data_IF_275922997471
#
_entry.id   IF_275922997471
#
_cell.length_a   1.000
_cell.length_b   1.000
_cell.length_c   1.000
_cell.angle_alpha   90.00
_cell.angle_beta   90.00
_cell.angle_gamma   90.00
#
_symmetry.space_group_name_H-M   'P 1'
#
loop_
_entity.id
_entity.type
_entity.pdbx_description
1 polymer ?
#
# COMPACT_ATOMS: atom_id res chain seq x y z
N UNK A 1 10.80 16.41 -14.84
CA UNK A 1 10.23 15.10 -14.20
C UNK A 1 10.33 14.02 -15.35
N UNK A 2 11.11 12.72 -14.74
CA UNK A 2 11.61 12.14 -14.92
C UNK A 2 10.12 10.51 -15.49
N UNK A 3 10.67 9.53 -16.06
CA UNK A 3 9.58 8.50 -16.22
C UNK A 3 9.21 8.12 -15.09
N UNK A 4 9.85 7.82 -14.08
CA UNK A 4 8.98 7.23 -12.35
C UNK A 4 8.26 8.83 -12.13
N UNK A 5 8.53 9.66 -12.52
CA UNK A 5 7.69 10.82 -11.95
C UNK A 5 6.20 10.82 -12.61
N UNK A 6 6.14 10.92 -13.75
CA UNK A 6 4.88 10.51 -14.77
C UNK A 6 4.12 9.78 -14.09
N UNK A 7 5.03 8.25 -13.82
CA UNK A 7 4.55 7.23 -13.57
C UNK A 7 3.33 7.19 -12.21
N UNK A 8 4.15 7.53 -11.09
CA UNK A 8 4.10 8.09 -9.96
C UNK A 8 2.15 9.00 -10.19
N UNK A 9 2.49 9.87 -11.07
CA UNK A 9 1.60 11.12 -11.09
C UNK A 9 0.06 9.71 -11.74
N UNK A 10 0.18 9.30 -12.76
CA UNK A 10 -0.60 8.09 -13.35
C UNK A 10 -1.51 7.33 -12.46
N UNK A 11 -0.67 6.70 -11.67
CA UNK A 11 -1.07 5.57 -10.67
C UNK A 11 -2.10 6.52 -9.78
N UNK A 12 -1.55 7.30 -9.41
CA UNK A 12 -2.17 8.39 -8.11
C UNK A 12 -3.27 8.57 -8.47
N UNK A 13 -3.99 8.58 -9.47
CA UNK A 13 -5.21 9.00 -10.45
C UNK A 13 -5.98 7.51 -9.97
N UNK A 14 -5.69 6.81 -10.14
CA UNK A 14 -6.51 5.61 -9.64
C UNK A 14 -7.73 5.20 -8.36
N UNK A 15 -8.71 5.23 -8.85
CA UNK A 15 -9.62 5.51 -7.69
C UNK A 15 -9.66 5.52 -6.15
N UNK A 16 -9.02 4.23 -6.44
CA UNK A 16 -8.61 3.36 -4.54
C UNK A 16 -7.64 4.62 -4.18
N UNK A 17 -6.29 4.88 -4.71
CA UNK A 17 -5.71 5.89 -4.98
C UNK A 17 -6.38 7.45 -4.34
N UNK A 18 -7.02 8.01 -5.75
CA UNK A 18 -7.34 9.27 -5.27
C UNK A 18 -8.36 9.09 -4.28
N UNK A 19 -8.84 8.19 -4.20
CA UNK A 19 -10.30 8.16 -2.89
C UNK A 19 -9.67 8.11 -1.88
N UNK A 20 -8.38 7.90 -1.43
CA UNK A 20 -8.14 7.11 -0.11
C UNK A 20 -7.96 8.15 1.07
N UNK A 21 -8.75 7.92 1.64
CA UNK A 21 -9.09 8.05 3.28
C UNK A 21 -9.83 9.35 3.29
N UNK A 22 -10.73 9.42 2.15
CA UNK A 22 -11.90 9.81 2.09
C UNK A 22 -12.79 9.49 2.88
N UNK A 23 -13.72 9.70 3.77
CA UNK A 23 -14.85 9.41 4.10
C UNK A 23 -16.09 9.77 3.53
N UNK A 24 -17.42 8.60 3.82
CA UNK A 24 -18.41 8.98 3.76
C UNK A 24 -18.77 10.17 3.47
N UNK A 25 -18.68 11.19 4.23
CA UNK A 25 -19.14 13.10 4.56
C UNK A 25 -17.84 14.46 4.31
N UNK A 26 -17.44 13.52 3.39
CA UNK A 26 -16.12 14.81 3.75
C UNK A 26 -15.43 15.22 2.09
N UNK A 27 -15.68 15.87 1.68
CA UNK A 27 -14.62 16.92 0.98
C UNK A 27 -13.17 16.71 1.60
N UNK A 28 -12.23 15.84 1.18
CA UNK A 28 -10.76 15.76 1.16
C UNK A 28 -10.04 16.99 0.85
N UNK A 29 -10.15 17.71 1.14
CA UNK A 29 -8.69 18.57 0.31
C UNK A 29 -7.49 17.69 0.41
N UNK A 30 -6.82 16.61 -0.87
CA UNK A 30 -5.90 16.17 -0.67
C UNK A 30 -5.11 17.10 -1.46
N UNK A 31 -3.67 17.06 -0.32
CA UNK A 31 -2.72 17.41 -1.39
C UNK A 31 -2.02 16.77 -2.39
N UNK A 32 -2.01 17.04 -3.71
CA UNK A 32 -1.65 17.24 -4.78
C UNK A 32 -0.71 15.62 -4.58
N UNK A 33 0.26 15.60 -3.66
CA UNK A 33 0.96 14.86 -3.65
C UNK A 33 1.26 13.67 -2.76
N UNK A 34 0.01 13.59 -2.05
CA UNK A 34 -0.26 12.04 -1.49
C UNK A 34 -0.48 10.52 -2.08
N UNK A 35 -0.98 11.15 -3.16
CA UNK A 35 -1.28 9.51 -3.80
C UNK A 35 -0.08 9.44 -4.13
N UNK A 36 0.74 10.45 -4.80
CA UNK A 36 2.00 10.03 -5.34
C UNK A 36 3.47 8.98 -4.42
N UNK A 37 3.45 9.81 -3.41
CA UNK A 37 4.03 9.17 -2.00
C UNK A 37 3.34 7.29 -1.76
N UNK A 38 1.87 7.74 -2.11
CA UNK A 38 1.72 6.19 -1.53
C UNK A 38 1.81 5.19 -2.70
N UNK A 39 1.65 5.75 -4.27
CA UNK A 39 2.43 5.26 -5.33
C UNK A 39 4.11 4.35 -4.94
N UNK A 40 4.70 5.82 -4.67
CA UNK A 40 6.29 5.26 -4.65
C UNK A 40 6.52 4.51 -3.40
N UNK A 41 5.77 4.49 -2.32
CA UNK A 41 5.81 3.66 -1.12
C UNK A 41 5.86 2.11 -1.29
N UNK A 42 4.45 1.54 -2.36
CA UNK A 42 4.76 0.50 -2.68
C UNK A 42 6.18 0.17 -3.82
N UNK A 43 6.39 0.83 -4.48
CA UNK A 43 7.25 -0.11 -4.82
C UNK A 43 8.88 0.67 -4.53
N UNK A 44 9.16 1.40 -3.39
CA UNK A 44 10.05 1.41 -2.18
C UNK A 44 10.16 0.13 -1.50
N UNK A 45 8.98 -0.41 -0.91
CA UNK A 45 8.83 -1.27 -0.32
C UNK A 45 8.69 -2.82 -0.74
N UNK A 46 8.42 -3.13 -2.00
CA UNK A 46 8.46 -3.91 -2.62
C UNK A 46 9.96 -4.42 -3.57
N UNK A 47 10.76 -3.61 -3.62
CA UNK A 47 11.96 -3.75 -4.33
C UNK A 47 13.33 -3.42 -3.17
N UNK A 48 12.96 -2.69 -2.30
CA UNK A 48 14.13 -2.20 -1.03
C UNK A 48 13.59 -2.07 -0.16
N UNK A 49 12.42 -3.21 0.39
CA UNK A 49 12.63 -3.27 1.77
C UNK A 49 13.57 -3.38 3.21
N UNK A 50 14.32 -4.30 2.45
CA UNK A 50 15.59 -4.59 3.41
C UNK A 50 16.41 -3.04 3.65
N UNK A 51 16.21 -2.08 2.61
CA UNK A 51 16.95 -0.68 2.72
C UNK A 51 16.29 -0.05 3.66
N UNK A 52 15.21 -0.15 4.24
CA UNK A 52 14.17 0.39 4.66
C UNK A 52 15.20 0.60 6.54
N UNK A 53 15.30 1.91 6.87
CA UNK A 53 15.89 2.18 7.79
C UNK A 53 15.20 2.94 9.07
N UNK A 54 13.74 3.04 8.58
CA UNK A 54 13.00 3.47 9.61
C UNK A 54 12.37 5.03 9.69
N UNK A 55 13.84 5.47 8.65
CA UNK A 55 13.04 6.51 7.62
C UNK A 55 12.44 7.03 6.71
N UNK A 56 11.22 7.01 6.39
CA UNK A 56 10.50 6.84 5.48
C UNK A 56 11.19 7.93 4.14
N UNK A 57 11.37 9.28 4.64
CA UNK A 57 11.17 10.21 3.64
C UNK A 57 12.86 10.19 2.99
N UNK A 58 13.61 9.73 3.50
CA UNK A 58 14.86 9.46 3.23
C UNK A 58 15.21 8.20 2.51
N UNK A 59 14.71 7.05 2.52
CA UNK A 59 14.19 5.70 1.99
C UNK A 59 13.02 6.37 0.69
N UNK A 60 12.11 6.75 0.47
CA UNK A 60 12.07 7.29 -0.63
C UNK A 60 12.26 8.28 -1.77
N UNK A 61 13.27 9.39 -1.52
CA UNK A 61 13.98 10.37 -1.91
C UNK A 61 15.51 9.32 -2.52
N UNK A 62 16.13 8.38 -1.84
CA UNK A 62 17.23 7.70 -2.29
C UNK A 62 16.35 6.56 -3.51
N UNK A 63 14.92 6.18 -3.12
CA UNK A 63 14.42 5.11 -4.49
C UNK A 63 14.33 6.18 -5.70
N UNK A 64 13.85 7.10 -5.43
CA UNK A 64 13.80 8.27 -6.68
C UNK A 64 14.60 8.60 -7.35
N UNK A 65 15.86 8.87 -6.73
CA UNK A 65 17.32 9.27 -7.09
C UNK A 65 17.74 8.01 -7.57
N UNK A 66 17.93 6.85 -7.36
CA UNK A 66 18.14 5.51 -7.74
C UNK A 66 17.43 5.54 -9.02
N UNK A 67 16.12 5.07 -8.97
CA UNK A 67 15.39 5.08 -10.43
C UNK A 67 15.30 6.09 -11.33
N UNK A 68 15.93 7.62 -10.93
CA UNK A 68 15.88 8.78 -12.35
C UNK A 68 15.56 8.30 -13.47
N UNK A 69 16.69 7.56 -14.25
CA UNK A 69 16.53 7.26 -15.27
C UNK A 69 16.13 5.63 -15.44
N UNK A 70 14.93 5.68 -14.83
CA UNK A 70 13.97 4.48 -15.48
C UNK A 70 13.59 3.78 -16.87
N UNK A 71 14.05 2.89 -17.35
CA UNK A 71 13.49 2.68 -18.46
C UNK A 71 11.91 2.59 -18.77
N UNK A 72 11.56 2.69 -20.32
CA UNK A 72 10.31 2.29 -20.75
C UNK A 72 9.92 0.98 -19.87
N UNK A 73 10.50 0.35 -19.97
CA UNK A 73 10.28 -1.56 -19.59
C UNK A 73 10.02 -1.47 -18.42
N UNK A 74 10.95 -0.92 -17.49
CA UNK A 74 11.17 -0.67 -16.18
C UNK A 74 9.50 -0.04 -15.72
N UNK A 75 9.19 1.18 -16.03
CA UNK A 75 8.35 1.82 -16.10
C UNK A 75 6.64 1.20 -16.34
N UNK A 76 6.86 0.12 -17.58
CA UNK A 76 5.77 -0.93 -17.54
C UNK A 76 5.32 -1.87 -16.91
N UNK A 77 6.64 -2.61 -16.51
CA UNK A 77 6.45 -3.30 -15.66
C UNK A 77 6.04 -3.27 -13.91
N UNK A 78 6.72 -1.88 -13.59
CA UNK A 78 6.02 -1.26 -12.34
C UNK A 78 4.50 -1.07 -12.63
N UNK A 79 3.97 -0.27 -13.19
CA UNK A 79 2.64 -0.21 -13.90
C UNK A 79 1.96 -1.40 -13.88
N UNK A 80 2.43 -2.29 -14.55
CA UNK A 80 1.42 -3.91 -13.95
C UNK A 80 1.38 -4.29 -12.95
N UNK A 81 2.92 -4.67 -12.44
CA UNK A 81 2.63 -4.77 -10.29
C UNK A 81 1.80 -4.28 -9.67
N UNK A 82 1.95 -2.87 -9.94
CA UNK A 82 1.20 -1.67 -8.64
C UNK A 82 -0.39 -2.34 -9.04
N UNK A 83 -1.05 -2.28 -10.15
CA UNK A 83 -2.39 -2.75 -10.63
C UNK A 83 -2.65 -3.90 -10.48
N UNK A 84 -1.90 -4.99 -10.43
CA UNK A 84 -2.24 -6.15 -10.11
C UNK A 84 -2.29 -6.85 -8.41
N UNK A 85 -1.01 -5.93 -7.94
CA UNK A 85 -1.34 -5.65 -5.86
C UNK A 85 -2.71 -5.13 -5.53
N UNK A 86 -3.05 -4.25 -6.64
CA UNK A 86 -4.79 -3.46 -5.82
C UNK A 86 -5.33 -4.11 -5.83
N UNK A 87 -5.58 -4.72 -7.40
CA UNK A 87 -6.71 -5.82 -8.00
C UNK A 87 -6.82 -6.79 -7.11
N UNK A 88 -5.50 -7.69 -6.87
CA UNK A 88 -5.86 -8.92 -5.53
C UNK A 88 -6.04 -8.37 -4.13
N UNK A 89 -5.88 -7.05 -3.74
CA UNK A 89 -6.68 -6.60 -2.95
C UNK A 89 -7.92 -6.53 -2.54
N UNK A 90 -8.55 -5.71 -3.99
CA UNK A 90 -9.55 -5.89 -4.54
C UNK A 90 -10.49 -6.99 -4.30
N UNK A 91 -10.19 -8.10 -5.32
CA UNK A 91 -10.84 -9.68 -4.87
C UNK A 91 -11.08 -9.87 -3.63
N UNK A 92 -10.05 -9.76 -2.65
CA UNK A 92 -10.32 -9.88 -1.09
C UNK A 92 -11.11 -9.41 -0.11
N UNK A 93 -10.92 -8.06 -0.39
CA UNK A 93 -11.33 -7.34 0.67
C UNK A 93 -13.13 -6.56 0.05
N UNK A 94 -12.45 -6.41 -1.67
CA UNK A 94 -14.01 -5.46 -1.89
C UNK A 94 -13.97 -3.77 -1.68
N UNK A 95 -15.46 -3.50 -1.19
CA UNK A 95 -15.07 -1.86 -1.15
C UNK A 95 -14.28 -1.71 0.67
N UNK A 96 -13.87 -2.62 1.27
CA UNK A 96 -13.29 -2.78 2.50
C UNK A 96 -11.91 -2.43 2.57
N UNK A 97 -11.17 -2.06 1.64
CA UNK A 97 -10.24 -2.00 1.17
C UNK A 97 -8.98 -1.10 2.37
N UNK A 98 -8.23 -1.33 3.04
CA UNK A 98 -6.87 -0.66 4.01
C UNK A 98 -7.53 -0.44 4.81
N UNK A 99 -8.42 -0.88 5.86
CA UNK A 99 -9.30 -0.60 7.09
C UNK A 99 -8.73 -1.93 7.84
N UNK A 100 -9.14 -1.36 9.75
CA UNK A 100 -9.33 -2.09 10.80
C UNK A 100 -10.86 -2.74 10.37
N UNK A 101 -11.03 -3.64 9.96
CA UNK A 101 -12.52 -4.44 10.07
C UNK A 101 -12.96 -4.45 11.38
N UNK A 102 -12.66 -4.15 12.72
CA UNK A 102 -12.92 -4.27 13.53
C UNK A 102 -13.26 -3.36 14.36
N UNK A 103 -12.88 -2.07 13.50
CA UNK A 103 -13.50 -0.43 14.08
C UNK A 103 -14.92 -0.33 13.31
N UNK A 104 -15.72 0.01 14.24
CA UNK A 104 -16.99 0.94 14.30
C UNK A 104 -16.76 1.89 12.80
N UNK A 105 -15.93 2.82 13.26
CA UNK A 105 -15.74 4.04 11.99
C UNK A 105 -14.59 3.11 11.01
N UNK A 106 -14.75 2.67 9.89
CA UNK A 106 -13.64 1.98 9.19
C UNK A 106 -13.04 3.31 8.29
N UNK A 107 -12.01 3.43 8.85
CA UNK A 107 -11.06 4.16 7.68
C UNK A 107 -9.84 3.68 6.86
N UNK A 108 -9.48 3.84 6.13
CA UNK A 108 -8.37 3.93 5.29
C UNK A 108 -7.42 4.16 6.09
N UNK A 109 -5.92 3.47 5.81
CA UNK A 109 -5.02 3.94 6.75
C UNK A 109 -3.44 3.59 6.27
N UNK A 110 -2.80 4.11 5.91
CA UNK A 110 -1.64 3.39 4.88
C UNK A 110 -0.74 2.68 5.28
N UNK A 111 -1.09 2.08 7.21
CA UNK A 111 -0.13 0.99 7.37
C UNK A 111 -0.89 0.01 6.89
N UNK A 112 -2.11 0.02 6.87
CA UNK A 112 -2.97 -1.01 5.94
C UNK A 112 -2.82 -1.34 5.25
N UNK A 113 -2.71 0.01 3.93
CA UNK A 113 -1.98 -0.22 2.34
C UNK A 113 -1.29 -0.65 2.40
N UNK A 114 0.10 -0.67 2.72
CA UNK A 114 2.02 -1.31 3.44
C UNK A 114 1.26 -2.50 3.39
N UNK A 115 0.70 -2.93 3.91
CA UNK A 115 0.34 -4.72 4.73
C UNK A 115 -0.02 -4.89 3.39
N UNK A 116 -1.52 -4.98 2.82
CA UNK A 116 -1.90 -5.85 2.06
C UNK A 116 -1.74 -5.42 0.97
N UNK A 117 -0.77 -4.58 -0.25
CA UNK A 117 -0.48 -4.75 -0.98
C UNK A 117 1.13 -5.36 -1.18
N UNK A 118 1.61 -5.55 -0.16
CA UNK A 118 3.22 -6.12 -0.19
C UNK A 118 3.25 -7.65 0.50
N UNK A 119 2.13 -7.89 0.78
CA UNK A 119 1.25 -9.64 1.09
C UNK A 119 1.02 -9.96 0.18
N UNK A 120 -0.58 -9.46 -0.68
CA UNK A 120 -0.97 -10.48 -1.61
C UNK A 120 -0.79 -10.41 -2.78
N UNK A 121 0.20 -9.33 -3.41
CA UNK A 121 0.67 -9.70 -4.46
C UNK A 121 1.45 -10.60 -4.85
N UNK A 122 2.30 -11.39 -3.62
CA UNK A 122 2.93 -12.57 -3.96
C UNK A 122 2.16 -13.93 -4.52
N UNK A 123 1.10 -13.52 -4.58
CA UNK A 123 -0.08 -15.13 -4.42
C UNK A 123 -0.80 -14.63 -5.67
N UNK A 124 -1.31 -15.71 -6.45
CA UNK A 124 -2.17 -16.18 -8.00
C UNK A 124 -3.32 -15.13 -7.48
N UNK A 125 -4.14 -14.50 -8.14
CA UNK A 125 -5.84 -14.15 -8.08
C UNK A 125 -6.70 -15.55 -7.44
N UNK A 126 -6.56 -16.93 -8.26
CA UNK A 126 -7.27 -17.82 -7.96
C UNK A 126 -7.28 -18.52 -6.62
N UNK A 127 -5.56 -18.46 -6.44
CA UNK A 127 -5.68 -19.16 -4.87
C UNK A 127 -5.88 -18.00 -3.53
N UNK A 128 -6.06 -16.55 -3.97
CA UNK A 128 -6.92 -15.42 -3.09
C UNK A 128 -8.29 -15.61 -3.35
N UNK A 129 -9.05 -15.57 -4.42
CA UNK A 129 -10.54 -15.94 -4.36
C UNK A 129 -10.74 -17.19 -3.77
N UNK A 130 -9.78 -18.26 -3.63
CA UNK A 130 -10.39 -19.82 -3.03
C UNK A 130 -10.28 -19.74 -1.53
N UNK A 131 -9.20 -18.86 -1.05
CA UNK A 131 -9.11 -18.86 0.36
C UNK A 131 -9.62 -17.19 0.74
N UNK A 132 -10.61 -16.54 -0.08
CA UNK A 132 -10.71 -15.34 0.44
C UNK A 132 -11.28 -15.03 2.00
N UNK A 133 -12.15 -16.25 2.38
CA UNK A 133 -13.23 -16.27 3.69
C UNK A 133 -12.08 -16.38 5.02
N UNK A 134 -10.94 -17.05 4.49
CA UNK A 134 -9.98 -17.54 5.58
C UNK A 134 -8.91 -16.45 5.50
N UNK A 135 -8.14 -15.77 4.67
CA UNK A 135 -7.45 -14.76 4.17
C UNK A 135 -8.27 -13.46 5.48
N UNK A 136 -9.97 -13.33 5.30
CA UNK A 136 -10.66 -12.10 5.64
C UNK A 136 -11.03 -12.02 7.07
N UNK A 137 -10.69 -13.45 7.62
CA UNK A 137 -11.42 -13.46 9.08
C UNK A 137 -9.62 -13.78 9.58
N UNK A 138 -8.38 -14.21 8.91
CA UNK A 138 -7.23 -14.19 9.55
C UNK A 138 -6.72 -12.41 9.89
N UNK A 139 -7.02 -11.80 8.83
CA UNK A 139 -7.12 -10.61 8.99
C UNK A 139 -7.70 -9.66 9.96
N UNK A 140 -9.04 -10.05 10.60
CA UNK A 140 -9.67 -9.35 11.36
C UNK A 140 -9.03 -10.12 12.61
N UNK A 141 -8.80 -11.27 12.79
CA UNK A 141 -8.13 -11.16 14.16
C UNK A 141 -6.58 -10.77 14.32
N UNK A 142 -5.82 -10.66 13.00
CA UNK A 142 -4.73 -9.52 13.48
C UNK A 142 -4.89 -8.17 13.77
N UNK A 143 -5.80 -7.81 13.41
CA UNK A 143 -6.01 -6.36 13.00
C UNK A 143 -6.47 -6.36 14.90
N UNK A 144 -7.25 -7.48 15.41
CA UNK A 144 -7.63 -7.68 16.92
C UNK A 144 -6.46 -7.63 17.76
N UNK A 145 -5.48 -7.92 17.33
CA UNK A 145 -4.53 -8.84 18.16
C UNK A 145 -3.78 -7.07 19.09
N UNK A 146 -3.13 -7.53 20.61
CA UNK A 146 -2.71 -6.42 21.25
C UNK A 146 -1.63 -5.71 20.13
N UNK A 147 -0.33 -6.78 19.72
CA UNK A 147 0.86 -6.56 19.43
C UNK A 147 0.34 -5.81 18.02
N UNK A 148 -0.39 -6.42 17.06
CA UNK A 148 -0.63 -5.14 16.11
C UNK A 148 -1.29 -4.03 16.03
N UNK A 149 -1.94 -4.33 17.20
CA UNK A 149 -2.77 -2.72 17.37
C UNK A 149 -1.10 -2.25 17.70
N UNK A 150 -0.73 -2.34 18.63
CA UNK A 150 0.98 -1.56 19.00
C UNK A 150 1.93 -1.44 17.99
N UNK A 151 1.55 -2.34 17.36
CA UNK A 151 2.76 -2.11 15.96
C UNK A 151 2.14 -1.07 14.71
N UNK A 152 1.03 -0.79 15.05
CA UNK A 152 0.22 0.46 14.03
C UNK A 152 -0.36 1.65 14.12
N UNK A 153 -0.33 1.93 15.91
CA UNK A 153 -0.58 3.00 16.37
C UNK A 153 0.34 4.37 16.31
N UNK A 154 1.64 4.26 15.98
CA UNK A 154 2.72 4.82 15.53
C UNK A 154 2.79 5.79 14.86
N UNK A 155 2.02 5.17 13.51
CA UNK A 155 1.57 5.97 12.52
C UNK A 155 2.96 5.87 10.77
N UNK A 156 4.22 5.56 11.55
CA UNK A 156 5.21 5.16 10.75
C UNK A 156 5.52 3.60 11.11
N UNK A 157 5.57 2.23 9.96
CA UNK A 157 6.09 1.23 10.22
C UNK A 157 7.47 1.24 11.07
N UNK A 158 7.43 0.65 11.82
CA UNK A 158 8.92 0.13 11.78
C UNK A 158 9.54 -1.08 11.26
N UNK A 159 10.89 -1.19 10.98
CA UNK A 159 11.64 -2.17 10.04
C UNK A 159 11.48 -3.52 11.03
N UNK A 160 11.34 -3.08 12.21
CA UNK A 160 11.43 -4.51 13.50
C UNK A 160 10.11 -4.68 12.97
N UNK A 161 8.93 -3.99 12.60
CA UNK A 161 7.55 -4.23 12.44
C UNK A 161 7.33 -4.90 11.32
N UNK A 162 7.97 -4.60 9.91
CA UNK A 162 7.90 -5.47 8.64
C UNK A 162 8.44 -6.76 8.93
N UNK A 163 9.59 -6.72 9.37
CA UNK A 163 10.46 -8.20 9.28
C UNK A 163 9.77 -8.74 10.20
N UNK A 164 8.86 -8.53 11.33
CA UNK A 164 8.18 -9.89 11.65
C UNK A 164 6.92 -10.07 11.41
N UNK A 165 6.74 -9.52 10.13
CA UNK A 165 4.83 -9.97 9.81
C UNK A 165 5.21 -10.82 8.52
#
# INVERSE_FOLDING_TARGET
PGALDELLKELSEVEEIMNFGVGANGEKVKDSREGEEQVLRFFAFRERSADYKNNLREFLDEFMETNAESSVDDVKARRLHFLDALEKCKVVFGGELFVDMNKARRRQGMVYYDLLMQTLVAHSKENLEKHRVGIVEAYKELCASPDFKKATSGGLQMKASIARR
#
